data_IF_266661180324
#
_entry.id   IF_266661180324
#
_cell.length_a   1.000
_cell.length_b   1.000
_cell.length_c   1.000
_cell.angle_alpha   90.00
_cell.angle_beta   90.00
_cell.angle_gamma   90.00
#
_symmetry.space_group_name_H-M   'P 1'
#
loop_
_entity.id
_entity.type
_entity.pdbx_description
1 polymer ?
#
# COMPACT_ATOMS: atom_id res chain seq x y z
N UNK A 1 -38.56 -10.70 -21.61
CA UNK A 1 -37.61 -9.53 -21.03
C UNK A 1 -37.36 -9.26 -19.60
N UNK A 2 -36.01 -8.72 -18.87
CA UNK A 2 -36.41 -8.64 -17.41
C UNK A 2 -36.83 -7.44 -17.03
N UNK A 3 -37.64 -6.93 -16.63
CA UNK A 3 -37.61 -5.36 -16.05
C UNK A 3 -36.85 -5.02 -14.88
N UNK A 4 -35.64 -4.81 -14.80
CA UNK A 4 -34.47 -4.08 -13.91
C UNK A 4 -35.02 -2.93 -13.47
N UNK A 5 -35.85 -3.19 -12.21
CA UNK A 5 -36.44 -1.63 -11.20
C UNK A 5 -35.07 -0.94 -11.05
N UNK A 6 -34.96 0.01 -11.29
CA UNK A 6 -33.78 1.26 -11.00
C UNK A 6 -33.66 0.77 -9.94
N UNK A 7 -32.41 1.13 -8.97
CA UNK A 7 -32.03 1.05 -7.85
C UNK A 7 -33.03 1.91 -7.15
N UNK A 8 -33.27 2.34 -5.47
CA UNK A 8 -33.68 3.06 -5.15
C UNK A 8 -32.85 3.95 -4.55
N UNK A 9 -33.20 5.39 -4.07
CA UNK A 9 -32.87 6.46 -3.83
C UNK A 9 -32.27 6.13 -2.63
N UNK A 10 -32.28 5.39 -1.52
CA UNK A 10 -31.82 4.76 -0.23
C UNK A 10 -30.55 3.63 -1.04
N UNK A 11 -31.01 2.55 -1.43
CA UNK A 11 -30.11 2.01 -2.06
C UNK A 11 -28.52 2.53 -2.86
N UNK A 12 -28.77 3.91 -3.22
CA UNK A 12 -28.01 4.73 -3.81
C UNK A 12 -27.07 5.38 -2.76
N UNK A 13 -28.05 5.54 -1.94
CA UNK A 13 -27.15 6.81 -0.74
C UNK A 13 -26.15 5.50 -0.07
N UNK A 14 -26.72 4.17 0.13
CA UNK A 14 -26.22 3.44 1.07
C UNK A 14 -24.65 2.72 0.30
N UNK A 15 -24.57 2.66 -1.03
CA UNK A 15 -23.46 2.27 -1.72
C UNK A 15 -22.48 3.80 -1.84
N UNK A 16 -23.30 4.96 -2.00
CA UNK A 16 -22.18 6.12 -1.86
C UNK A 16 -21.40 6.42 -0.18
N UNK A 17 -22.33 6.18 0.35
CA UNK A 17 -22.09 6.07 2.16
C UNK A 17 -21.07 5.11 2.51
N UNK A 18 -20.56 3.77 1.56
CA UNK A 18 -20.30 2.38 1.61
C UNK A 18 -18.50 2.85 0.60
N UNK A 19 -18.71 3.55 -0.69
CA UNK A 19 -17.94 4.31 -1.33
C UNK A 19 -17.11 5.37 -0.84
N UNK A 20 -17.61 5.79 0.14
CA UNK A 20 -16.61 6.81 1.09
C UNK A 20 -15.59 6.40 1.99
N UNK A 21 -16.20 5.45 2.93
CA UNK A 21 -15.68 5.03 3.56
C UNK A 21 -14.16 3.96 3.28
N UNK A 22 -15.06 3.57 2.19
CA UNK A 22 -13.31 3.12 1.57
C UNK A 22 -12.22 3.64 1.15
N UNK A 23 -12.98 4.92 0.95
CA UNK A 23 -11.86 6.01 0.27
C UNK A 23 -10.89 6.95 1.23
N UNK A 24 -12.22 7.23 2.46
CA UNK A 24 -11.47 7.42 3.53
C UNK A 24 -10.53 6.55 4.51
N UNK A 25 -10.41 5.23 4.74
CA UNK A 25 -9.66 4.64 5.12
C UNK A 25 -8.22 4.57 4.37
N UNK A 26 -8.35 4.46 3.00
CA UNK A 26 -7.25 4.67 1.88
C UNK A 26 -6.45 6.05 1.84
N UNK A 27 -7.13 6.68 2.51
CA UNK A 27 -6.76 8.26 2.79
C UNK A 27 -6.14 8.10 4.55
N UNK A 28 -6.37 7.59 5.33
CA UNK A 28 -6.15 7.56 6.46
C UNK A 28 -4.67 6.80 6.21
N UNK A 29 -4.73 5.92 5.58
CA UNK A 29 -3.40 4.27 4.97
C UNK A 29 -2.57 5.36 4.56
N UNK A 30 -2.75 6.03 3.42
CA UNK A 30 -1.56 6.96 2.58
C UNK A 30 -1.18 7.76 3.43
N UNK A 31 -1.74 8.39 4.30
CA UNK A 31 -1.18 10.04 5.91
C UNK A 31 -0.27 8.73 6.78
N UNK A 32 -0.77 7.80 7.14
CA UNK A 32 0.33 7.13 7.67
C UNK A 32 1.69 6.38 6.92
N UNK A 33 1.39 5.93 5.38
CA UNK A 33 2.45 5.16 4.50
C UNK A 33 3.13 6.71 4.34
N UNK A 34 2.69 7.88 4.40
CA UNK A 34 3.83 9.41 4.24
C UNK A 34 4.10 9.59 5.53
N UNK A 35 3.58 9.84 6.78
CA UNK A 35 4.03 10.22 7.82
C UNK A 35 5.48 8.91 8.04
N UNK A 36 5.41 8.05 8.15
CA UNK A 36 6.25 7.28 8.11
C UNK A 36 7.53 7.07 7.30
N UNK A 37 7.89 7.85 5.62
CA UNK A 37 8.54 8.16 5.57
C UNK A 37 9.02 9.53 6.21
N UNK A 38 8.56 10.34 6.14
CA UNK A 38 8.95 11.58 6.66
C UNK A 38 9.56 11.28 7.79
N UNK A 39 9.64 10.54 8.83
CA UNK A 39 10.02 10.05 10.31
C UNK A 39 11.22 9.55 9.28
N UNK A 40 11.53 8.15 8.65
CA UNK A 40 12.74 7.75 8.11
C UNK A 40 13.53 8.25 7.56
N UNK A 41 13.42 10.03 6.94
CA UNK A 41 14.22 10.61 6.54
C UNK A 41 14.46 11.38 7.58
N UNK A 42 13.71 11.94 8.37
CA UNK A 42 14.32 12.59 10.11
C UNK A 42 15.38 11.59 10.92
N UNK A 43 15.03 9.85 10.78
CA UNK A 43 15.96 9.46 11.48
C UNK A 43 17.26 9.15 10.43
N UNK A 44 17.27 9.18 9.39
CA UNK A 44 18.70 9.34 9.07
C UNK A 44 19.18 10.91 8.72
N UNK A 45 18.69 12.00 8.99
CA UNK A 45 19.38 13.17 9.39
C UNK A 45 19.64 12.84 10.61
N UNK A 46 19.37 12.53 11.68
CA UNK A 46 19.42 12.00 12.88
C UNK A 46 21.01 11.44 13.34
N UNK A 47 20.74 10.59 12.75
CA UNK A 47 21.83 9.27 12.37
C UNK A 47 23.44 10.63 11.55
N UNK A 48 23.00 11.01 10.57
CA UNK A 48 24.20 11.97 10.30
C UNK A 48 24.65 12.75 10.99
N UNK A 49 23.40 13.11 11.77
CA UNK A 49 24.21 14.59 12.78
C UNK A 49 24.94 14.00 13.93
N UNK A 50 24.22 12.52 14.43
CA UNK A 50 25.42 12.01 15.31
C UNK A 50 26.31 11.55 14.80
N UNK A 51 27.05 10.99 13.38
CA UNK A 51 28.07 10.53 12.72
C UNK A 51 29.06 12.31 12.90
N UNK A 52 28.10 13.19 12.84
CA UNK A 52 29.04 14.32 12.69
C UNK A 52 29.75 14.97 13.81
N UNK A 53 28.64 14.43 15.43
CA UNK A 53 28.86 14.68 16.59
C UNK A 53 30.28 14.07 17.34
N UNK A 54 30.46 12.45 16.44
CA UNK A 54 31.12 11.61 16.84
C UNK A 54 32.22 11.57 16.62
N UNK A 55 32.38 12.23 15.04
CA UNK A 55 33.88 12.30 14.03
C UNK A 55 34.22 13.77 14.77
N UNK A 56 33.23 14.90 15.34
CA UNK A 56 34.01 15.82 16.17
C UNK A 56 34.31 15.63 17.58
N UNK A 57 33.79 14.96 18.31
CA UNK A 57 34.12 14.75 19.92
C UNK A 57 35.81 13.69 19.41
N UNK A 58 35.78 12.85 18.48
CA UNK A 58 36.62 12.68 18.33
C UNK A 58 38.02 12.98 17.67
N UNK A 59 37.61 13.92 16.76
CA UNK A 59 38.80 14.86 16.30
C UNK A 59 39.20 16.14 17.25
N UNK A 60 38.10 16.75 18.33
CA UNK A 60 38.79 17.32 19.25
C UNK A 60 39.43 16.34 20.95
N UNK A 61 39.06 15.63 20.75
CA UNK A 61 40.15 14.76 21.67
C UNK A 61 41.40 14.12 21.31
N UNK A 62 41.39 14.16 19.90
CA UNK A 62 42.80 14.02 18.49
C UNK A 62 43.70 15.15 18.80
N UNK A 63 42.94 16.12 18.47
CA UNK A 63 43.58 17.68 18.86
C UNK A 63 44.35 17.97 20.22
N UNK A 64 43.42 17.45 21.05
CA UNK A 64 43.50 17.87 22.52
C UNK A 64 45.03 16.45 22.58
N UNK A 65 44.85 15.34 22.22
CA UNK A 65 46.02 14.54 22.20
C UNK A 65 47.49 14.86 21.66
N UNK A 66 47.01 15.93 20.16
CA UNK A 66 48.45 16.23 19.31
C UNK A 66 48.81 17.41 19.75
N UNK A 67 47.69 18.40 20.63
CA UNK A 67 48.21 19.23 21.17
C UNK A 67 49.20 19.27 22.57
N UNK A 68 48.57 18.38 23.42
CA UNK A 68 49.69 18.05 24.48
C UNK A 68 51.04 16.65 24.09
N UNK A 69 50.70 16.08 23.06
CA UNK A 69 51.65 15.61 22.10
C UNK A 69 52.92 16.60 21.62
N UNK A 70 52.42 17.93 20.96
CA UNK A 70 53.17 18.96 20.34
C UNK A 70 53.83 19.64 21.16
N UNK A 71 53.02 19.50 22.24
CA UNK A 71 53.87 20.29 24.00
C UNK A 71 54.96 19.90 24.04
N UNK A 72 55.18 18.62 24.07
CA UNK A 72 55.67 17.59 24.92
C UNK A 72 56.97 16.93 23.31
N UNK A 73 56.50 17.38 21.91
CA UNK A 73 57.34 16.92 20.82
C UNK A 73 57.50 18.66 20.42
N UNK A 74 57.30 19.57 20.77
CA UNK A 74 57.35 20.83 20.27
C UNK A 74 59.00 21.39 20.98
N UNK A 75 59.02 20.59 22.49
CA UNK A 75 59.80 20.44 23.09
C UNK A 75 61.14 19.62 22.80
N UNK A 76 60.38 18.15 21.95
CA UNK A 76 61.50 17.57 21.13
C UNK A 76 62.00 18.32 19.61
N UNK A 77 61.21 17.79 19.10
CA UNK A 77 60.94 18.35 17.23
C UNK A 77 61.92 19.52 16.80
N UNK A 78 62.04 20.56 18.17
CA UNK A 78 63.26 21.85 17.42
C UNK A 78 64.46 20.76 17.50
N UNK A 79 64.45 19.76 18.02
CA UNK A 79 65.59 18.66 17.80
C UNK A 79 65.78 18.11 15.80
N UNK A 80 64.70 18.27 15.77
CA UNK A 80 64.64 17.15 14.71
C UNK A 80 63.85 17.31 13.38
N UNK A 81 64.18 18.70 12.88
CA UNK A 81 62.49 19.47 11.67
C UNK A 81 63.49 19.40 10.13
N UNK A 82 63.54 17.97 10.06
CA UNK A 82 64.11 17.97 8.72
C UNK A 82 63.62 17.25 7.76
N UNK A 83 63.19 17.83 6.33
CA UNK A 83 63.38 16.74 5.01
C UNK A 83 61.78 16.37 4.35
N UNK A 84 61.37 16.44 3.01
CA UNK A 84 60.09 15.98 2.65
C UNK A 84 59.42 15.48 1.16
N UNK A 85 57.89 15.15 1.32
CA UNK A 85 56.79 15.57 -0.15
C UNK A 85 55.99 14.38 -0.54
N UNK A 86 55.69 13.92 -1.94
CA UNK A 86 53.98 13.64 -2.66
C UNK A 86 53.86 12.92 -3.56
N UNK A 87 52.61 12.49 -4.50
CA UNK A 87 51.56 12.48 -4.95
C UNK A 87 50.54 11.42 -5.98
N UNK A 88 49.09 11.21 -6.60
CA UNK A 88 48.79 10.49 -7.41
C UNK A 88 46.97 10.61 -7.94
N UNK A 89 46.38 9.59 -8.82
CA UNK A 89 45.12 10.12 -9.40
C UNK A 89 44.71 8.08 -10.08
N UNK A 90 43.14 8.03 -10.43
CA UNK A 90 42.03 8.41 -11.36
C UNK A 90 40.62 7.32 -10.95
N UNK A 91 39.66 6.79 -11.23
CA UNK A 91 39.17 6.64 -12.67
C UNK A 91 37.79 6.36 -12.47
N UNK A 92 37.05 5.11 -14.11
CA UNK A 92 35.49 5.30 -14.16
C UNK A 92 34.72 4.36 -15.36
N UNK A 93 33.82 3.74 -16.05
CA UNK A 93 32.44 3.87 -16.78
C UNK A 93 31.72 2.57 -16.61
N UNK A 94 30.56 1.91 -17.20
CA UNK A 94 29.25 2.45 -17.63
C UNK A 94 28.56 1.12 -17.93
N UNK A 95 27.08 0.34 -18.56
CA UNK A 95 25.78 0.58 -19.62
C UNK A 95 24.67 -0.21 -19.65
N UNK A 96 23.20 -0.51 -20.37
CA UNK A 96 22.50 -0.77 -21.01
C UNK A 96 20.94 -1.75 -21.32
N UNK A 97 19.86 -1.82 -21.72
CA UNK A 97 19.12 -2.23 -23.39
C UNK A 97 17.79 -2.99 -23.59
N UNK A 98 16.88 -2.70 -24.29
CA UNK A 98 15.70 -4.09 -25.32
C UNK A 98 14.12 -4.08 -25.00
N UNK A 99 13.84 -5.03 -26.07
CA UNK A 99 11.97 -5.25 -26.25
C UNK A 99 11.70 -6.58 -27.17
N UNK A 100 10.78 -6.83 -27.94
CA UNK A 100 9.21 -7.19 -28.47
C UNK A 100 8.29 -8.43 -28.91
N UNK A 101 7.10 -8.66 -28.88
CA UNK A 101 6.53 -9.77 -29.68
C UNK A 101 4.63 -9.69 -30.37
N UNK A 102 4.01 -10.61 -31.13
CA UNK A 102 2.56 -11.48 -31.11
C UNK A 102 1.60 -11.50 -32.30
N UNK A 103 0.75 -12.13 -32.50
CA UNK A 103 -0.22 -13.31 -33.41
C UNK A 103 -1.96 -13.51 -33.32
N UNK A 104 -2.99 -14.28 -33.71
CA UNK A 104 -3.66 -14.81 -33.69
C UNK A 104 -5.24 -15.48 -35.34
N UNK A 105 -6.07 -16.07 -35.72
CA UNK A 105 -7.43 -16.55 -35.05
C UNK A 105 -8.59 -17.29 -35.74
N UNK A 106 -9.81 -17.80 -35.39
CA UNK A 106 -11.02 -17.69 -36.37
C UNK A 106 -11.82 -19.29 -35.91
N UNK A 107 -13.07 -19.75 -36.02
CA UNK A 107 -13.99 -19.65 -37.58
C UNK A 107 -15.32 -20.40 -37.69
N UNK A 108 -16.89 -21.06 -37.93
CA UNK A 108 -18.17 -21.83 -38.48
C UNK A 108 -19.50 -21.90 -37.73
N UNK A 109 -20.20 -22.58 -38.70
CA UNK A 109 -22.05 -22.76 -38.81
C UNK A 109 -22.67 -24.09 -38.61
N UNK A 110 -24.10 -24.70 -38.40
CA UNK A 110 -25.80 -23.93 -39.32
C UNK A 110 -26.53 -24.31 -38.18
N UNK A 111 -27.75 -25.00 -38.24
CA UNK A 111 -29.43 -25.80 -39.77
C UNK A 111 -30.68 -25.59 -39.65
N UNK A 112 -31.48 -25.91 -40.09
CA UNK A 112 -33.22 -26.29 -39.79
C UNK A 112 -33.73 -27.87 -40.65
N UNK A 113 -34.89 -28.56 -40.41
CA UNK A 113 -36.93 -27.63 -40.73
C UNK A 113 -38.17 -28.35 -40.41
N UNK A 114 -39.25 -28.28 -41.49
CA UNK A 114 -40.57 -28.94 -40.57
C UNK A 114 -41.92 -29.48 -42.13
N UNK A 115 -42.74 -29.69 -42.09
CA UNK A 115 -44.10 -30.37 -41.41
C UNK A 115 -45.43 -30.63 -41.94
N UNK A 116 -46.86 -30.57 -41.48
CA UNK A 116 -48.03 -31.78 -42.37
C UNK A 116 -49.37 -31.10 -42.01
N UNK A 117 -50.28 -32.33 -42.64
CA UNK A 117 -52.11 -32.04 -42.43
C UNK A 117 -53.49 -31.79 -41.90
N UNK A 118 -54.39 -31.92 -42.56
CA UNK A 118 -55.55 -31.11 -42.02
C UNK A 118 -57.54 -31.36 -41.52
N UNK A 119 -57.77 -32.76 -42.62
CA UNK A 119 -58.99 -32.88 -42.20
C UNK A 119 -59.81 -33.70 -40.82
N UNK A 120 -58.81 -34.33 -40.11
CA UNK A 120 -59.48 -34.97 -38.87
C UNK A 120 -59.62 -34.21 -37.87
N UNK A 121 -59.43 -32.64 -38.45
CA UNK A 121 -59.69 -31.79 -37.35
C UNK A 121 -60.94 -31.68 -36.63
N UNK A 122 -61.70 -31.65 -37.36
CA UNK A 122 -63.90 -30.87 -37.17
C UNK A 122 -64.34 -31.40 -36.05
N UNK A 123 -65.00 -33.04 -36.08
CA UNK A 123 -65.77 -33.27 -34.89
C UNK A 123 -64.83 -33.56 -33.50
N UNK A 124 -63.41 -33.62 -33.70
CA UNK A 124 -62.44 -33.14 -32.90
C UNK A 124 -62.53 -31.92 -32.32
N UNK A 125 -62.90 -31.09 -33.01
CA UNK A 125 -63.22 -29.65 -32.43
C UNK A 125 -63.31 -29.65 -31.17
N UNK A 126 -65.02 -30.18 -31.08
CA UNK A 126 -65.74 -29.75 -30.03
C UNK A 126 -65.46 -30.61 -28.44
N UNK A 127 -65.38 -31.61 -28.70
CA UNK A 127 -64.53 -32.50 -27.69
C UNK A 127 -63.06 -31.96 -27.34
N UNK A 128 -62.60 -31.51 -27.97
CA UNK A 128 -61.32 -30.80 -28.32
C UNK A 128 -61.27 -29.50 -27.22
N UNK A 129 -62.66 -29.00 -27.58
CA UNK A 129 -62.90 -27.46 -27.18
C UNK A 129 -63.16 -27.86 -25.79
N UNK A 130 -63.83 -28.85 -25.04
CA UNK A 130 -64.04 -29.29 -23.64
C UNK A 130 -63.17 -29.20 -23.22
N UNK A 131 -62.01 -30.62 -23.81
CA UNK A 131 -60.59 -30.86 -23.25
C UNK A 131 -59.57 -29.71 -23.17
N UNK A 132 -60.01 -29.02 -23.83
CA UNK A 132 -58.78 -27.78 -24.23
C UNK A 132 -59.41 -26.43 -23.45
N UNK A 133 -60.54 -26.55 -22.65
CA UNK A 133 -60.24 -25.50 -21.39
C UNK A 133 -60.15 -25.89 -20.65
N UNK A 134 -60.20 -27.68 -20.08
CA UNK A 134 -59.51 -27.72 -19.11
C UNK A 134 -58.47 -27.84 -19.15
N UNK A 135 -57.74 -28.29 -20.69
CA UNK A 135 -56.10 -28.04 -20.66
C UNK A 135 -55.50 -26.57 -20.07
N UNK A 136 -56.09 -25.60 -20.97
CA UNK A 136 -55.93 -24.49 -20.89
C UNK A 136 -55.95 -23.86 -19.43
N UNK A 137 -57.14 -24.42 -18.49
CA UNK A 137 -56.92 -24.34 -17.10
C UNK A 137 -55.73 -24.82 -16.35
N UNK A 138 -55.80 -25.96 -16.54
CA UNK A 138 -54.63 -26.90 -16.16
C UNK A 138 -53.02 -25.93 -16.65
N UNK A 139 -53.28 -25.47 -18.07
CA UNK A 139 -51.82 -24.86 -18.57
C UNK A 139 -51.68 -22.97 -17.79
N UNK A 140 -52.92 -22.82 -17.66
CA UNK A 140 -52.82 -21.28 -16.92
C UNK A 140 -52.20 -21.72 -15.03
N UNK A 141 -53.00 -22.86 -14.56
CA UNK A 141 -52.32 -23.08 -13.11
C UNK A 141 -50.75 -23.67 -13.29
N UNK A 142 -50.34 -24.50 -13.96
CA UNK A 142 -48.56 -24.89 -14.34
C UNK A 142 -48.16 -23.62 -14.93
N UNK A 143 -48.85 -22.99 -15.45
CA UNK A 143 -48.00 -21.54 -15.64
C UNK A 143 -47.96 -20.24 -14.34
N UNK A 144 -48.98 -20.56 -13.58
CA UNK A 144 -48.95 -19.62 -12.72
C UNK A 144 -47.73 -20.13 -11.73
N UNK A 145 -48.11 -21.18 -11.09
CA UNK A 145 -46.58 -21.64 -10.69
C UNK A 145 -45.58 -21.73 -10.93
N UNK A 146 -45.57 -22.17 -12.51
CA UNK A 146 -44.22 -21.84 -12.79
C UNK A 146 -43.52 -20.34 -12.72
N UNK A 147 -44.22 -18.87 -12.97
CA UNK A 147 -44.27 -18.18 -12.23
C UNK A 147 -43.80 -17.88 -10.89
N UNK A 148 -44.67 -18.38 -9.97
CA UNK A 148 -44.50 -18.24 -8.66
C UNK A 148 -42.56 -18.99 -8.37
N UNK A 149 -42.40 -20.00 -8.74
CA UNK A 149 -41.15 -20.87 -8.59
C UNK A 149 -39.78 -19.88 -9.76
N UNK A 150 -40.06 -19.35 -10.52
CA UNK A 150 -39.58 -18.24 -10.91
C UNK A 150 -39.30 -16.87 -10.08
N UNK A 151 -40.15 -16.46 -9.54
CA UNK A 151 -40.11 -15.70 -8.70
C UNK A 151 -39.45 -15.87 -7.52
N UNK A 152 -39.80 -16.62 -7.07
CA UNK A 152 -38.93 -17.24 -6.06
C UNK A 152 -37.44 -17.26 -5.90
N UNK A 153 -37.06 -18.01 -7.03
CA UNK A 153 -35.73 -17.91 -7.87
C UNK A 153 -35.13 -17.03 -8.23
N UNK A 154 -35.62 -16.18 -8.52
CA UNK A 154 -35.16 -14.59 -8.80
C UNK A 154 -34.81 -13.72 -7.21
N UNK A 155 -35.82 -14.03 -6.18
CA UNK A 155 -35.46 -13.36 -5.01
C UNK A 155 -34.26 -13.98 -4.28
N UNK A 156 -34.24 -15.36 -4.33
CA UNK A 156 -32.86 -16.19 -3.87
C UNK A 156 -32.02 -15.57 -3.83
N UNK A 157 -32.03 -15.30 -5.80
CA UNK A 157 -30.69 -15.30 -6.70
C UNK A 157 -30.10 -14.12 -6.56
N UNK A 158 -30.97 -12.94 -6.08
CA UNK A 158 -31.01 -11.33 -5.50
C UNK A 158 -30.43 -11.78 -4.31
N UNK A 159 -30.90 -12.21 -2.92
CA UNK A 159 -30.33 -12.55 -1.90
C UNK A 159 -29.10 -12.61 -1.86
N UNK A 160 -28.64 -13.35 -2.59
CA UNK A 160 -27.60 -14.40 -2.71
C UNK A 160 -26.71 -13.61 -3.16
N UNK A 161 -26.43 -12.64 -4.04
CA UNK A 161 -25.90 -11.72 -5.25
C UNK A 161 -25.46 -10.53 -4.21
N UNK A 162 -26.83 -10.12 -3.10
CA UNK A 162 -26.68 -8.83 -2.23
C UNK A 162 -25.69 -9.52 -1.01
N UNK A 163 -26.02 -10.90 -0.56
CA UNK A 163 -24.59 -11.42 0.45
C UNK A 163 -23.38 -11.46 -0.16
N UNK A 164 -23.33 -12.02 -1.00
CA UNK A 164 -21.64 -11.69 -2.04
C UNK A 164 -21.14 -10.34 -2.32
N UNK A 165 -21.83 -9.53 -2.44
CA UNK A 165 -21.25 -7.87 -2.55
C UNK A 165 -21.33 -7.54 -1.07
N UNK A 166 -22.23 -7.92 -0.20
CA UNK A 166 -21.66 -7.34 1.61
C UNK A 166 -20.63 -8.00 1.94
N UNK A 167 -20.17 -9.60 1.95
CA UNK A 167 -19.12 -9.95 2.08
C UNK A 167 -17.69 -8.97 1.33
N UNK A 168 -17.58 -9.06 -0.50
CA UNK A 168 -16.92 -8.37 -0.79
C UNK A 168 -16.38 -7.12 -0.08
N UNK A 169 -17.43 -6.28 0.37
CA UNK A 169 -17.01 -5.10 1.18
C UNK A 169 -16.27 -5.61 2.20
N UNK A 170 -17.12 -5.87 3.12
CA UNK A 170 -16.44 -6.79 4.16
C UNK A 170 -15.02 -6.49 4.57
N UNK A 171 -14.70 -7.42 3.10
CA UNK A 171 -12.91 -8.39 2.96
C UNK A 171 -12.14 -6.95 2.51
N UNK A 172 -12.93 -5.99 1.75
CA UNK A 172 -12.17 -5.37 1.04
C UNK A 172 -11.76 -3.95 2.42
N UNK A 173 -12.56 -3.66 3.49
CA UNK A 173 -12.99 -2.98 4.85
C UNK A 173 -12.00 -3.35 5.49
N UNK A 174 -12.37 -5.00 5.77
CA UNK A 174 -11.09 -5.51 6.82
C UNK A 174 -9.32 -5.62 6.03
N UNK A 175 -9.00 -5.56 4.88
CA UNK A 175 -8.00 -5.78 4.04
C UNK A 175 -7.51 -4.27 3.88
N UNK A 176 -8.02 -3.07 3.85
CA UNK A 176 -7.49 -1.82 3.97
C UNK A 176 -7.21 -1.46 5.28
N UNK A 177 -8.12 -2.16 6.49
CA UNK A 177 -7.63 -1.52 7.76
C UNK A 177 -6.87 -2.48 8.05
N UNK A 178 -6.00 -3.38 7.65
CA UNK A 178 -4.65 -4.21 8.40
C UNK A 178 -3.81 -3.80 7.85
N UNK A 179 -3.55 -3.26 6.73
CA UNK A 179 -2.89 -2.41 6.17
C UNK A 179 -2.58 -1.54 6.66
N UNK A 180 -3.22 -0.66 7.07
CA UNK A 180 -3.56 0.64 8.00
C UNK A 180 -2.93 0.39 9.71
N UNK A 181 -3.63 -0.73 9.74
CA UNK A 181 -2.97 -1.29 11.22
C UNK A 181 -1.27 -1.36 11.31
N UNK A 182 -0.97 -1.79 9.83
CA UNK A 182 0.63 -2.52 9.62
C UNK A 182 0.93 -1.20 9.61
N UNK A 183 0.88 0.05 9.01
CA UNK A 183 1.36 1.17 8.60
C UNK A 183 1.24 1.69 9.97
N UNK A 184 0.78 1.88 10.55
CA UNK A 184 0.66 3.03 12.26
C UNK A 184 1.40 1.75 12.96
N UNK A 185 1.36 0.51 13.53
CA UNK A 185 2.80 0.13 14.15
C UNK A 185 4.15 0.33 13.38
N UNK A 186 4.38 0.05 11.42
CA UNK A 186 5.17 0.82 11.29
C UNK A 186 5.78 1.95 11.55
N UNK A 187 4.83 3.04 12.02
CA UNK A 187 5.08 4.35 12.20
C UNK A 187 5.19 4.60 13.76
N UNK A 188 4.86 4.04 14.72
CA UNK A 188 5.08 3.59 16.08
C UNK A 188 6.52 3.23 16.45
N UNK A 189 7.11 2.12 15.70
CA UNK A 189 8.45 1.82 15.80
C UNK A 189 9.26 2.91 15.39
N UNK A 190 9.40 4.07 14.27
CA UNK A 190 10.37 4.99 13.77
C UNK A 190 9.75 5.82 14.68
N UNK A 191 8.84 6.31 15.36
CA UNK A 191 8.82 7.34 16.84
C UNK A 191 9.60 6.88 17.89
N UNK A 192 9.53 5.30 18.10
CA UNK A 192 10.67 5.26 19.03
C UNK A 192 11.93 5.04 18.76
N UNK A 193 12.07 4.91 17.41
CA UNK A 193 13.79 5.07 16.81
C UNK A 193 13.87 6.67 16.61
N UNK A 194 13.47 7.35 16.74
CA UNK A 194 13.48 8.76 16.59
C UNK A 194 13.71 9.11 18.05
N UNK A 195 12.81 8.87 19.20
CA UNK A 195 13.35 9.41 20.26
C UNK A 195 14.27 8.89 20.89
N UNK A 196 14.99 7.64 20.80
CA UNK A 196 16.11 7.07 21.07
C UNK A 196 17.38 7.64 20.32
N UNK A 197 17.46 7.82 19.01
CA UNK A 197 18.53 8.51 18.75
C UNK A 197 18.51 10.03 18.86
N UNK A 198 17.45 10.64 19.67
CA UNK A 198 17.39 12.23 19.95
C UNK A 198 18.00 12.05 21.17
N UNK A 199 17.45 10.68 21.95
CA UNK A 199 18.46 10.67 23.14
C UNK A 199 20.14 10.63 23.22
N UNK A 200 20.36 9.72 22.12
CA UNK A 200 21.86 9.82 22.13
C UNK A 200 22.79 10.53 21.48
N UNK A 201 22.16 11.32 20.34
CA UNK A 201 22.13 12.82 20.27
C UNK A 201 22.12 14.01 21.30
N UNK A 202 21.87 13.56 22.06
CA UNK A 202 22.08 15.10 23.43
C UNK A 202 23.38 14.13 23.99
N UNK A 203 23.60 13.13 24.27
CA UNK A 203 24.15 12.53 25.33
C UNK A 203 25.47 12.60 24.37
N UNK A 204 25.40 12.61 23.34
CA UNK A 204 26.62 12.82 22.19
C UNK A 204 27.01 14.45 22.29
N UNK A 205 26.38 15.15 22.25
CA UNK A 205 26.66 16.75 22.44
C UNK A 205 26.95 17.38 23.45
N UNK A 206 26.94 16.33 24.85
CA UNK A 206 27.77 16.77 25.72
C UNK A 206 28.62 15.91 26.23
N UNK A 207 29.09 14.91 25.77
CA UNK A 207 30.39 14.80 25.51
C UNK A 207 31.33 15.52 24.52
N UNK A 208 30.82 16.34 23.69
CA UNK A 208 31.27 16.91 22.14
C UNK A 208 31.39 18.17 23.10
N UNK A 209 30.77 18.75 24.08
CA UNK A 209 31.01 20.24 24.71
C UNK A 209 32.32 19.85 25.92
N UNK A 210 32.15 18.76 26.54
CA UNK A 210 33.36 18.34 27.65
C UNK A 210 34.79 17.73 26.75
N UNK A 211 34.79 17.83 25.21
CA UNK A 211 35.73 17.54 24.64
C UNK A 211 36.06 18.65 24.41
N UNK A 212 35.84 19.86 24.00
CA UNK A 212 35.92 21.35 23.07
C UNK A 212 36.29 21.84 25.00
N UNK A 213 35.82 21.87 25.95
CA UNK A 213 36.36 22.21 27.33
C UNK A 213 37.81 21.78 27.77
N UNK A 214 37.70 20.79 27.48
CA UNK A 214 38.99 19.93 27.60
C UNK A 214 40.65 20.56 26.77
N UNK A 215 39.64 20.57 25.54
CA UNK A 215 40.61 21.12 24.09
C UNK A 215 40.97 22.52 24.27
N UNK A 216 39.94 23.38 25.12
CA UNK A 216 40.20 24.75 25.34
C UNK A 216 41.15 25.25 26.75
N UNK A 217 40.81 24.26 27.55
CA UNK A 217 41.99 24.52 28.98
C UNK A 217 43.29 23.26 28.61
N UNK A 218 43.57 22.91 27.76
CA UNK A 218 44.69 22.34 27.15
C UNK A 218 45.17 23.72 25.97
N UNK A 219 44.18 24.41 25.55
CA UNK A 219 45.23 25.44 25.19
C UNK A 219 45.51 26.50 25.71
N UNK A 220 44.80 27.26 26.46
CA UNK A 220 44.62 28.55 27.56
C UNK A 220 46.08 28.27 28.46
N UNK A 221 45.95 27.03 29.37
CA UNK A 221 47.20 26.53 29.96
C UNK A 221 48.88 26.16 29.27
N UNK A 222 49.04 27.82 28.86
CA UNK A 222 49.92 28.23 27.78
C UNK A 222 50.19 29.92 27.99
N UNK A 223 49.26 30.91 28.49
CA UNK A 223 49.02 32.05 29.16
C UNK A 223 49.99 32.30 30.45
N UNK A 224 49.58 31.38 31.45
CA UNK A 224 50.07 31.76 32.44
C UNK A 224 52.11 30.72 32.50
#
# INVERSE_FOLDING_TARGET
MSMSHPPSRSQNQAVAVQARRILDERNARKRAEYDSQLLANRIQHLKDEMERAKKRTVEAMKRQKEIHEMKVSSQKRKELAAIPKPNRKKREEEEQLNGPWIHSGGNFKVSKPEGMKKEVILKLKAEREAKEKAARALKIETIKKKRLEMMAVKKKREEERLKALKEQYRKKMEGEARKREEAEKKLTVLEDTEAELIEELRKQQEEQKIAYQKLQDTIVKKEE
#
